data_IF_919488870961
#
_entry.id   IF_919488870961
#
_cell.length_a   1.000
_cell.length_b   1.000
_cell.length_c   1.000
_cell.angle_alpha   90.00
_cell.angle_beta   90.00
_cell.angle_gamma   90.00
#
_symmetry.space_group_name_H-M   'P 1'
#
loop_
_entity.id
_entity.type
_entity.pdbx_description
1 polymer ?
#
# COMPACT_ATOMS: atom_id res chain seq x y z
N UNK A 1 25.52 39.96 -71.11
CA UNK A 1 25.06 40.71 -69.70
C UNK A 1 23.69 40.98 -69.86
N UNK A 2 22.38 40.49 -69.35
CA UNK A 2 22.41 39.53 -67.48
C UNK A 2 21.06 38.71 -67.70
N UNK A 3 21.29 37.72 -67.21
CA UNK A 3 20.10 36.90 -66.95
C UNK A 3 19.29 37.41 -66.22
N UNK A 4 18.03 37.93 -66.33
CA UNK A 4 17.12 38.45 -65.12
C UNK A 4 16.30 37.33 -64.29
N UNK A 5 16.48 37.46 -63.01
CA UNK A 5 16.22 36.54 -61.89
C UNK A 5 15.24 36.07 -61.67
N UNK A 6 14.26 35.36 -62.03
CA UNK A 6 13.13 35.17 -61.61
C UNK A 6 12.57 35.70 -59.95
N UNK A 7 11.78 36.00 -59.64
CA UNK A 7 11.48 35.89 -58.55
C UNK A 7 11.14 34.45 -57.52
N UNK A 8 11.52 33.71 -56.70
CA UNK A 8 11.61 32.31 -55.98
C UNK A 8 10.35 33.30 -55.40
N UNK A 9 8.40 32.91 -55.64
CA UNK A 9 7.63 32.93 -54.68
C UNK A 9 7.84 32.42 -53.57
N UNK A 10 7.54 33.33 -52.11
CA UNK A 10 7.51 33.13 -51.14
C UNK A 10 6.72 32.27 -50.44
N UNK A 11 6.98 30.89 -50.34
CA UNK A 11 6.16 29.66 -49.86
C UNK A 11 4.95 30.89 -48.63
N UNK A 12 4.19 30.68 -49.08
CA UNK A 12 2.98 31.42 -48.11
C UNK A 12 2.70 30.85 -46.57
N UNK A 13 2.95 31.71 -45.69
CA UNK A 13 2.47 31.14 -44.11
C UNK A 13 1.67 30.02 -44.50
N UNK A 14 1.59 28.95 -44.30
CA UNK A 14 0.36 28.29 -43.82
C UNK A 14 -0.01 28.19 -42.97
N UNK A 15 -1.62 29.07 -42.28
CA UNK A 15 -1.87 29.21 -40.93
C UNK A 15 -2.68 27.73 -40.88
N UNK A 16 -2.54 27.69 -39.43
CA UNK A 16 -3.06 26.54 -38.44
C UNK A 16 -4.55 25.69 -38.87
N UNK A 17 -4.78 24.64 -39.21
CA UNK A 17 -5.99 24.60 -39.49
C UNK A 17 -7.10 24.08 -38.48
N UNK A 18 -8.22 24.49 -38.74
CA UNK A 18 -9.11 24.12 -37.60
C UNK A 18 -9.10 22.43 -37.01
N UNK A 19 -8.66 21.70 -38.09
CA UNK A 19 -8.85 20.20 -38.27
C UNK A 19 -7.58 19.78 -37.19
N UNK A 20 -6.29 20.65 -37.06
CA UNK A 20 -4.99 20.87 -36.59
C UNK A 20 -4.93 20.76 -35.35
N UNK A 21 -5.79 21.92 -34.82
CA UNK A 21 -6.26 22.28 -33.77
C UNK A 21 -7.09 21.18 -32.70
N UNK A 22 -7.95 20.46 -33.60
CA UNK A 22 -8.91 19.52 -32.88
C UNK A 22 -8.34 18.60 -32.62
N UNK A 23 -7.11 18.07 -33.73
CA UNK A 23 -6.13 16.93 -33.10
C UNK A 23 -5.56 16.64 -32.31
N UNK A 24 -4.69 18.08 -31.85
CA UNK A 24 -3.87 18.43 -31.32
C UNK A 24 -5.00 18.50 -30.02
N UNK A 25 -6.14 18.68 -29.34
CA UNK A 25 -6.41 19.02 -28.10
C UNK A 25 -6.83 17.63 -27.73
N UNK A 26 -7.25 16.71 -29.34
CA UNK A 26 -7.83 15.42 -28.90
C UNK A 26 -6.45 14.44 -28.29
N UNK A 27 -5.63 14.48 -29.03
CA UNK A 27 -4.12 13.85 -28.81
C UNK A 27 -3.76 14.77 -26.72
N UNK A 28 -4.00 15.66 -26.86
CA UNK A 28 -3.51 16.52 -25.58
C UNK A 28 -4.56 15.89 -24.22
N UNK A 29 -5.76 15.46 -24.71
CA UNK A 29 -6.89 15.31 -23.99
C UNK A 29 -7.00 13.79 -23.30
N UNK A 30 -6.42 12.81 -24.22
CA UNK A 30 -5.74 11.22 -24.19
C UNK A 30 -4.65 11.41 -22.64
N UNK A 31 -3.88 12.03 -23.89
CA UNK A 31 -2.60 12.22 -22.96
C UNK A 31 -2.54 12.61 -21.76
N UNK A 32 -3.57 13.57 -20.86
CA UNK A 32 -4.14 14.36 -19.65
C UNK A 32 -4.76 13.26 -19.12
N UNK A 33 -5.54 12.42 -19.66
CA UNK A 33 -6.32 11.30 -19.12
C UNK A 33 -5.32 9.84 -18.56
N UNK A 34 -4.57 9.79 -19.53
CA UNK A 34 -3.51 8.37 -19.08
C UNK A 34 -3.01 9.42 -18.19
N UNK A 35 -2.16 10.46 -17.69
CA UNK A 35 -1.44 10.97 -16.10
C UNK A 35 -2.41 11.19 -15.32
N UNK A 36 -3.33 11.68 -15.14
CA UNK A 36 -4.55 11.71 -14.01
C UNK A 36 -4.59 10.42 -13.59
N UNK A 37 -4.60 8.69 -14.24
CA UNK A 37 -5.12 7.83 -14.15
C UNK A 37 -3.89 7.51 -13.75
N UNK A 38 -2.20 7.44 -13.65
CA UNK A 38 -1.52 6.69 -13.01
C UNK A 38 -1.24 7.88 -12.28
N UNK A 39 -1.61 9.22 -11.95
CA UNK A 39 -1.63 9.68 -10.53
C UNK A 39 -2.45 9.49 -9.62
N UNK A 40 -3.68 8.67 -10.44
CA UNK A 40 -4.90 8.09 -9.01
C UNK A 40 -4.07 7.03 -9.10
N UNK A 41 -3.48 6.13 -9.26
CA UNK A 41 -3.36 4.59 -9.17
C UNK A 41 -1.78 4.78 -8.28
N UNK A 42 -0.89 5.41 -8.93
CA UNK A 42 -0.14 6.05 -7.30
C UNK A 42 -0.83 6.55 -6.13
N UNK A 43 -1.44 7.63 -6.38
CA UNK A 43 -2.09 7.53 -4.82
C UNK A 43 -2.71 6.73 -4.13
N UNK A 44 -2.99 5.54 -4.71
CA UNK A 44 -4.06 4.58 -3.87
C UNK A 44 -3.15 3.62 -3.64
N UNK A 45 -1.79 3.46 -4.52
CA UNK A 45 -0.89 2.87 -3.99
C UNK A 45 -0.02 3.22 -2.34
N UNK A 46 0.29 4.55 -2.70
CA UNK A 46 0.85 5.06 -1.18
C UNK A 46 -0.06 4.78 -0.04
N UNK A 47 -1.13 5.45 -0.58
CA UNK A 47 -2.73 4.81 0.41
C UNK A 47 -2.50 3.56 0.99
N UNK A 48 -2.45 2.36 0.34
CA UNK A 48 -2.13 1.13 0.83
C UNK A 48 -0.98 0.78 1.45
N UNK A 49 0.33 1.68 0.97
CA UNK A 49 1.58 1.38 1.73
C UNK A 49 1.87 1.56 3.25
N UNK A 50 1.03 2.99 3.48
CA UNK A 50 0.69 3.93 4.63
C UNK A 50 0.15 2.52 5.64
N UNK A 51 -1.16 2.41 5.19
CA UNK A 51 -2.05 1.59 5.30
C UNK A 51 -1.66 0.17 5.91
N UNK A 52 -0.45 -0.49 5.28
CA UNK A 52 0.10 -1.79 5.54
C UNK A 52 0.99 -1.44 7.13
N UNK A 53 2.01 -0.43 6.20
CA UNK A 53 2.66 0.64 8.27
C UNK A 53 1.95 0.95 8.87
N UNK A 54 0.62 0.76 9.10
CA UNK A 54 -0.49 1.12 10.65
C UNK A 54 -0.69 0.24 10.79
N UNK A 55 -0.92 -0.80 9.61
CA UNK A 55 -1.69 -2.12 10.54
C UNK A 55 -0.21 -3.03 11.20
N UNK A 56 0.85 -2.78 10.88
CA UNK A 56 2.03 -3.69 11.29
C UNK A 56 2.71 -2.93 12.69
N UNK A 57 2.55 -1.68 13.20
CA UNK A 57 2.89 -0.76 14.34
C UNK A 57 1.63 -1.11 15.01
N UNK A 58 0.26 -1.20 14.80
CA UNK A 58 -0.98 -1.74 15.95
C UNK A 58 -0.24 -3.43 15.84
N UNK A 59 0.35 -4.07 15.18
CA UNK A 59 0.37 -5.91 15.18
C UNK A 59 1.82 -5.40 16.28
N UNK A 60 2.82 -4.89 16.74
CA UNK A 60 3.92 -4.95 17.13
C UNK A 60 3.26 -4.07 18.48
N UNK A 61 2.67 -3.08 18.24
CA UNK A 61 2.17 -2.95 19.80
C UNK A 61 1.04 -3.77 20.55
N UNK A 62 0.44 -4.38 20.52
CA UNK A 62 -0.03 -5.77 20.42
C UNK A 62 1.05 -6.66 21.03
N UNK A 63 1.60 -7.37 20.46
CA UNK A 63 2.48 -8.40 20.48
C UNK A 63 3.69 -7.46 22.32
N UNK A 64 3.75 -6.28 21.82
CA UNK A 64 4.26 -5.61 23.06
C UNK A 64 3.74 -5.86 24.05
N UNK A 65 1.96 -5.80 24.44
CA UNK A 65 1.50 -6.32 25.27
C UNK A 65 1.52 -7.19 26.28
N UNK A 66 1.76 -8.41 24.73
CA UNK A 66 1.87 -9.34 25.58
C UNK A 66 2.84 -9.76 26.33
N UNK A 67 4.22 -9.46 25.51
CA UNK A 67 5.15 -9.47 26.42
C UNK A 67 5.47 -9.06 27.38
N UNK A 68 4.93 -7.66 27.83
CA UNK A 68 5.34 -7.05 28.71
C UNK A 68 3.99 -7.84 30.13
N UNK A 69 3.07 -8.66 29.49
CA UNK A 69 2.43 -9.03 30.64
C UNK A 69 0.87 -8.31 30.86
N UNK A 70 0.68 -7.49 29.95
CA UNK A 70 -0.91 -6.62 30.15
C UNK A 70 -1.81 -7.50 29.32
N UNK A 71 -1.78 -8.46 28.07
CA UNK A 71 -2.32 -9.69 28.22
C UNK A 71 -1.96 -10.42 28.61
N UNK A 72 -3.13 -11.52 28.83
CA UNK A 72 -2.96 -12.77 29.11
C UNK A 72 -2.80 -13.43 28.36
N UNK A 73 -1.47 -14.53 28.34
CA UNK A 73 -0.68 -16.03 27.64
C UNK A 73 -1.65 -17.20 27.50
N UNK A 74 -3.24 -16.98 27.83
CA UNK A 74 -4.37 -18.12 27.58
C UNK A 74 -4.10 -18.52 26.13
N UNK A 75 -3.99 -19.84 25.86
CA UNK A 75 -3.95 -20.42 24.67
C UNK A 75 -5.74 -19.99 23.81
N UNK A 76 -5.49 -19.72 22.66
CA UNK A 76 -7.07 -19.21 21.96
C UNK A 76 -6.61 -18.35 21.37
N UNK A 77 -7.69 -17.86 21.00
CA UNK A 77 -7.69 -16.66 19.75
C UNK A 77 -8.54 -15.51 20.77
N UNK A 78 -7.82 -14.09 20.51
CA UNK A 78 -8.36 -12.97 20.71
C UNK A 78 -8.89 -11.91 20.02
N UNK A 79 -9.81 -11.09 20.06
CA UNK A 79 -10.32 -10.35 19.22
C UNK A 79 -10.24 -8.96 19.65
N UNK A 80 -10.39 -7.53 18.81
CA UNK A 80 -10.81 -6.35 19.20
C UNK A 80 -10.19 -5.37 18.13
N UNK A 81 -10.38 -4.28 18.45
CA UNK A 81 -10.01 -2.70 17.89
C UNK A 81 -8.37 -2.04 18.51
N UNK A 82 -8.21 -1.21 17.75
CA UNK A 82 -7.46 -0.43 18.44
C UNK A 82 -7.49 0.68 16.89
N UNK A 83 -6.80 2.17 17.92
CA UNK A 83 -7.03 3.77 17.54
C UNK A 83 -5.66 3.32 16.99
N UNK A 84 -5.26 4.01 15.46
CA UNK A 84 -3.95 4.17 15.20
C UNK A 84 -4.19 4.89 13.88
N UNK A 85 -3.37 6.45 13.58
CA UNK A 85 -3.77 7.54 12.18
C UNK A 85 -5.14 7.71 12.33
N UNK A 86 -5.80 7.95 13.37
CA UNK A 86 -7.11 9.01 12.98
C UNK A 86 -8.04 7.80 12.54
N UNK A 87 -8.01 6.28 12.59
CA UNK A 87 -8.82 5.30 11.93
C UNK A 87 -8.69 3.96 12.95
N UNK A 88 -9.71 3.36 13.14
CA UNK A 88 -10.08 1.88 13.87
C UNK A 88 -9.31 0.70 13.29
N UNK A 89 -8.45 0.29 13.98
CA UNK A 89 -8.05 -1.23 13.44
C UNK A 89 -8.67 -2.70 13.95
N UNK A 90 -8.68 -3.78 13.15
CA UNK A 90 -9.09 -5.05 13.89
C UNK A 90 -8.81 -5.43 13.82
N UNK A 91 -8.00 -6.16 15.19
CA UNK A 91 -7.24 -7.32 15.41
C UNK A 91 -7.53 -8.63 15.33
N UNK A 92 -6.87 -9.78 15.52
CA UNK A 92 -6.85 -11.22 16.24
C UNK A 92 -5.55 -11.61 16.64
N UNK A 93 -5.24 -12.20 17.56
CA UNK A 93 -3.95 -12.58 18.49
C UNK A 93 -4.70 -13.65 18.74
N UNK A 94 -3.84 -14.82 18.12
CA UNK A 94 -3.71 -15.95 18.50
C UNK A 94 -2.52 -16.79 18.99
N UNK A 95 -3.09 -17.22 20.19
CA UNK A 95 -1.94 -17.32 21.30
C UNK A 95 -1.72 -19.34 21.13
N UNK A 96 -0.54 -19.83 20.83
CA UNK A 96 -0.68 -21.56 20.79
C UNK A 96 0.38 -21.69 21.19
N UNK A 97 0.66 -22.72 22.13
CA UNK A 97 2.07 -23.93 22.30
C UNK A 97 2.95 -23.58 21.34
N UNK A 98 4.38 -23.27 21.46
CA UNK A 98 5.51 -23.41 20.62
C UNK A 98 6.03 -24.31 21.48
N UNK A 99 6.94 -24.49 20.59
CA UNK A 99 8.94 -25.63 21.17
C UNK A 99 9.29 -25.34 19.79
N UNK A 100 10.43 -24.57 19.83
CA UNK A 100 11.32 -24.64 19.53
C UNK A 100 12.55 -25.30 19.37
N UNK A 101 13.34 -26.53 18.44
CA UNK A 101 14.76 -26.97 18.41
C UNK A 101 15.47 -26.10 17.81
N UNK A 102 16.62 -25.77 18.37
CA UNK A 102 17.76 -25.53 18.45
C UNK A 102 19.10 -26.44 18.04
N UNK A 103 19.78 -26.50 17.83
CA UNK A 103 21.33 -27.54 17.57
C UNK A 103 20.93 -28.73 18.41
N UNK A 104 19.59 -29.21 18.33
CA UNK A 104 19.26 -30.42 19.47
C UNK A 104 19.14 -30.20 20.94
N UNK A 105 18.70 -28.94 21.21
CA UNK A 105 18.08 -28.32 22.04
C UNK A 105 16.86 -28.12 21.92
N UNK A 106 16.09 -28.37 22.70
CA UNK A 106 13.94 -28.06 22.46
C UNK A 106 14.10 -27.46 23.70
N UNK A 107 13.86 -25.95 23.34
CA UNK A 107 13.51 -25.18 23.86
C UNK A 107 11.89 -24.90 24.51
N UNK A 108 11.74 -25.81 25.48
CA UNK A 108 9.88 -26.12 25.73
C UNK A 108 9.63 -25.09 26.61
N UNK A 109 8.19 -24.46 27.25
CA UNK A 109 7.50 -23.50 27.49
C UNK A 109 7.04 -22.41 26.95
N UNK A 110 7.88 -22.32 25.49
CA UNK A 110 7.22 -21.30 24.89
C UNK A 110 5.83 -21.18 24.22
N UNK A 111 4.95 -19.54 24.09
CA UNK A 111 4.21 -19.33 23.54
C UNK A 111 4.54 -18.57 22.68
N UNK A 112 3.50 -19.33 21.25
CA UNK A 112 3.75 -18.58 20.15
C UNK A 112 2.71 -17.32 19.82
N UNK A 113 2.76 -16.16 19.95
CA UNK A 113 1.56 -15.16 19.45
C UNK A 113 1.69 -14.51 18.28
N UNK A 114 0.44 -14.79 17.39
CA UNK A 114 0.51 -14.30 16.27
C UNK A 114 -0.83 -13.42 16.19
N UNK A 115 -0.40 -11.70 15.85
CA UNK A 115 -1.41 -10.90 15.61
C UNK A 115 -1.70 -10.74 14.36
N UNK A 116 -2.90 -10.64 13.92
CA UNK A 116 -3.48 -10.42 12.35
C UNK A 116 -3.75 -8.88 12.43
N UNK A 117 -4.11 -8.08 11.48
CA UNK A 117 -4.92 -6.74 11.44
C UNK A 117 -5.10 -6.49 10.14
N UNK A 118 -6.20 -5.78 10.38
CA UNK A 118 -7.24 -5.41 9.51
C UNK A 118 -7.73 -3.83 9.45
N UNK A 119 -7.96 -3.51 8.33
CA UNK A 119 -9.15 -2.32 7.89
C UNK A 119 -10.45 -2.21 8.43
N UNK A 120 -11.02 -3.76 8.70
CA UNK A 120 -12.25 -4.14 8.53
C UNK A 120 -12.64 -5.18 9.68
N UNK A 121 -13.89 -4.28 10.30
CA UNK A 121 -14.16 -5.95 10.85
C UNK A 121 -15.04 -7.10 9.91
N UNK A 122 -13.96 -7.64 8.95
CA UNK A 122 -13.87 -8.94 8.24
C UNK A 122 -12.87 -10.07 7.99
N UNK A 123 -13.57 -11.05 8.95
CA UNK A 123 -12.36 -12.25 9.23
C UNK A 123 -12.28 -12.60 8.21
N UNK A 124 -12.63 -12.95 6.94
CA UNK A 124 -12.31 -13.49 5.44
C UNK A 124 -11.19 -13.15 4.94
N UNK A 125 -11.01 -10.90 5.06
CA UNK A 125 -10.41 -10.59 4.09
C UNK A 125 -8.87 -10.85 4.83
N UNK A 126 -7.83 -10.92 3.60
CA UNK A 126 -6.86 -10.88 4.06
C UNK A 126 -6.06 -9.55 5.04
N UNK A 127 -5.06 -10.02 6.20
CA UNK A 127 -5.28 -8.94 6.99
C UNK A 127 -3.85 -8.36 6.49
N UNK A 128 -3.49 -7.15 6.44
CA UNK A 128 -2.75 -5.75 6.09
C UNK A 128 -2.09 -6.14 6.28
N UNK A 129 -1.32 -6.47 8.03
CA UNK A 129 -0.28 -7.15 8.47
C UNK A 129 -0.53 -8.49 9.70
N UNK A 130 0.28 -9.08 9.75
CA UNK A 130 0.61 -10.27 10.45
C UNK A 130 2.18 -10.13 11.37
N UNK A 131 2.11 -9.62 12.50
CA UNK A 131 3.26 -9.93 13.25
C UNK A 131 3.35 -11.04 14.01
N UNK A 132 4.34 -11.78 14.25
CA UNK A 132 4.75 -13.02 15.11
C UNK A 132 5.49 -13.01 16.22
N UNK A 133 5.31 -13.26 17.19
CA UNK A 133 6.42 -13.18 17.94
C UNK A 133 6.22 -14.59 19.13
N UNK A 134 7.49 -14.77 19.83
CA UNK A 134 7.97 -15.79 20.89
C UNK A 134 7.98 -15.00 21.97
N UNK A 135 7.31 -15.93 23.12
CA UNK A 135 7.20 -15.39 24.46
C UNK A 135 7.50 -16.72 25.93
N UNK A 136 8.35 -16.65 26.61
CA UNK A 136 8.87 -17.89 27.75
C UNK A 136 8.07 -17.04 29.15
#
# INVERSE_FOLDING_TARGET
MILCPRPRRPYGQRGFTLLEVLVAVVILAVAMGALIKVGSENAANAAYLRDRTHAHWVGMNLLTRYRIGMEPRQIGSREGTSEMGERTWYWRATVSEASVDVEGVTLGGLVRVEVEVRDRDDRDREPLARVVGFIL
#
